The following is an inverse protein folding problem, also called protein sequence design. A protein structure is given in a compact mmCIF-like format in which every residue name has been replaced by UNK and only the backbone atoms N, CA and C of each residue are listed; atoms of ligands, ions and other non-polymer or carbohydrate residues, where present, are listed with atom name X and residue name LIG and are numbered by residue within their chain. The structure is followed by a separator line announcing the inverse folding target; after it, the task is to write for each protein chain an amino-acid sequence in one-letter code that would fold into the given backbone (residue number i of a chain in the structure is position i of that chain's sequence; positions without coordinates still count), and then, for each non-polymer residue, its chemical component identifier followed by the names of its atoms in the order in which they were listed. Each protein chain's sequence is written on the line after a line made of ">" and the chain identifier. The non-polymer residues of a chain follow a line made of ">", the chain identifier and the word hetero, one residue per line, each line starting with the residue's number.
data_IF_812603573128
#
_entry.id   IF_812603573128
#
_cell.length_a   1.000
_cell.length_b   1.000
_cell.length_c   1.000
_cell.angle_alpha   90.00
_cell.angle_beta   90.00
_cell.angle_gamma   90.00
#
_symmetry.space_group_name_H-M   'P 1'
#
loop_
_entity.id
_entity.type
_entity.pdbx_description
1 polymer ?
#
# COMPACT_ATOMS: atom_id res chain seq x y z
N UNK A 1 -56.19 27.10 17.06
CA UNK A 1 -55.72 26.21 16.09
C UNK A 1 -54.43 25.84 15.79
N UNK A 2 -53.90 24.65 16.39
CA UNK A 2 -52.80 24.10 16.39
C UNK A 2 -52.52 23.30 15.68
N UNK A 3 -51.45 23.66 15.05
CA UNK A 3 -51.28 22.76 13.94
C UNK A 3 -49.76 22.10 14.41
N UNK A 4 -49.87 20.86 14.55
CA UNK A 4 -48.48 19.79 15.06
C UNK A 4 -47.94 19.14 13.92
N UNK A 5 -46.41 19.59 13.80
CA UNK A 5 -44.99 19.35 12.65
C UNK A 5 -44.83 18.04 13.70
N UNK A 6 -45.18 17.35 12.90
CA UNK A 6 -44.71 15.96 13.14
C UNK A 6 -43.20 15.46 12.73
N UNK A 7 -41.89 15.97 13.39
CA UNK A 7 -41.23 15.49 12.64
C UNK A 7 -40.90 13.97 12.85
N UNK A 8 -40.56 13.48 11.40
CA UNK A 8 -40.21 12.42 11.18
C UNK A 8 -38.48 12.20 11.41
N UNK A 9 -37.95 11.74 12.39
CA UNK A 9 -36.74 11.41 12.57
C UNK A 9 -36.12 10.15 11.61
N UNK A 10 -34.98 9.97 10.53
CA UNK A 10 -35.18 9.25 9.86
C UNK A 10 -33.74 9.00 10.66
N UNK A 11 -33.75 7.63 10.99
CA UNK A 11 -32.74 6.87 11.85
C UNK A 11 -31.61 6.56 10.51
N UNK A 12 -30.24 7.32 10.83
CA UNK A 12 -29.39 7.08 9.92
C UNK A 12 -28.94 5.48 10.59
N UNK A 13 -29.47 4.38 9.94
CA UNK A 13 -28.88 2.89 9.99
C UNK A 13 -27.04 3.24 9.53
N UNK A 14 -26.72 2.63 10.53
CA UNK A 14 -25.39 2.51 10.55
C UNK A 14 -24.92 1.17 9.64
N UNK A 15 -24.37 1.43 8.10
CA UNK A 15 -24.43 0.04 7.50
C UNK A 15 -22.65 -0.18 8.51
N UNK A 16 -22.82 -1.60 8.51
CA UNK A 16 -21.55 -1.85 9.32
C UNK A 16 -21.16 -2.60 7.90
N UNK A 17 -19.62 -1.83 8.00
CA UNK A 17 -18.65 -2.82 7.43
C UNK A 17 -18.63 -3.73 7.23
N UNK A 18 -18.70 -4.88 5.62
CA UNK A 18 -18.35 -6.40 5.31
C UNK A 18 -17.41 -7.00 6.09
N UNK A 19 -17.87 -7.36 7.30
CA UNK A 19 -16.85 -8.14 8.16
C UNK A 19 -15.59 -9.12 6.69
N UNK A 20 -14.53 -8.93 7.19
CA UNK A 20 -13.41 -9.61 6.34
C UNK A 20 -13.53 -9.60 4.67
N UNK A 21 -13.27 -8.83 4.08
CA UNK A 21 -12.57 -8.48 2.85
C UNK A 21 -11.17 -9.85 2.52
N UNK A 22 -11.85 -11.22 2.28
CA UNK A 22 -10.59 -11.77 1.98
C UNK A 22 -10.61 -11.72 0.48
N UNK A 23 -8.90 -11.45 0.47
CA UNK A 23 -8.60 -11.15 -0.87
C UNK A 23 -8.69 -12.35 -2.03
N UNK A 24 -9.95 -12.14 -2.67
CA UNK A 24 -9.88 -13.62 -3.66
C UNK A 24 -8.44 -13.56 -4.43
N UNK A 25 -8.21 -14.45 -4.82
CA UNK A 25 -7.22 -14.75 -5.78
C UNK A 25 -7.72 -14.59 -7.29
N UNK A 26 -6.40 -13.11 -8.07
CA UNK A 26 -6.36 -13.37 -9.21
C UNK A 26 -6.56 -11.91 -9.76
N UNK A 27 -5.27 -11.57 -9.96
CA UNK A 27 -5.03 -10.53 -10.99
C UNK A 27 -6.23 -10.21 -11.83
N UNK A 28 -7.57 -10.34 -11.70
CA UNK A 28 -8.65 -10.42 -12.77
C UNK A 28 -9.37 -9.46 -12.26
N UNK A 29 -9.75 -8.47 -12.72
CA UNK A 29 -10.70 -7.66 -11.88
C UNK A 29 -12.23 -8.31 -11.87
N UNK A 30 -12.93 -9.00 -11.37
CA UNK A 30 -14.17 -9.38 -11.50
C UNK A 30 -15.13 -7.76 -11.69
N UNK A 31 -16.09 -7.66 -12.30
CA UNK A 31 -16.86 -7.03 -12.42
C UNK A 31 -17.41 -6.25 -11.48
N UNK A 32 -17.13 -5.91 -10.66
CA UNK A 32 -18.08 -5.50 -9.32
C UNK A 32 -18.36 -4.12 -9.59
N UNK A 33 -19.58 -3.56 -8.45
CA UNK A 33 -19.67 -2.92 -8.21
C UNK A 33 -18.69 -1.42 -7.93
N UNK A 34 -18.93 0.39 -9.01
CA UNK A 34 -18.03 0.81 -8.39
C UNK A 34 -17.08 1.27 -7.35
N UNK A 35 -17.59 0.88 -6.50
CA UNK A 35 -17.08 0.95 -4.71
C UNK A 35 -15.76 -0.04 -4.64
N UNK A 36 -15.95 -1.62 -5.29
CA UNK A 36 -15.06 -2.56 -5.41
C UNK A 36 -13.65 -1.91 -6.04
N UNK A 37 -14.02 -1.78 -7.51
CA UNK A 37 -12.49 -1.64 -8.08
C UNK A 37 -12.13 -0.49 -7.49
N UNK A 38 -12.34 0.03 -6.61
CA UNK A 38 -11.20 1.42 -5.52
C UNK A 38 -10.16 0.33 -4.98
N UNK A 39 -10.66 -0.62 -4.56
CA UNK A 39 -9.34 -1.44 -3.51
C UNK A 39 -8.53 -2.73 -4.25
N UNK A 40 -9.17 -2.79 -5.35
CA UNK A 40 -8.34 -3.58 -6.23
C UNK A 40 -7.45 -2.80 -7.44
N UNK A 41 -6.70 -3.55 -7.56
CA UNK A 41 -5.52 -2.76 -8.39
C UNK A 41 -4.44 -4.38 -8.97
N UNK A 42 -4.05 -4.25 -10.11
CA UNK A 42 -3.36 -5.30 -10.91
C UNK A 42 -1.63 -4.99 -10.34
N UNK A 43 -1.08 -6.05 -10.02
CA UNK A 43 0.21 -5.69 -9.47
C UNK A 43 1.31 -6.70 -10.50
N UNK A 44 2.46 -6.97 -10.26
CA UNK A 44 2.93 -8.20 -10.78
C UNK A 44 4.71 -8.28 -9.77
N UNK A 45 5.19 -9.02 -9.60
CA UNK A 45 6.27 -9.60 -9.12
C UNK A 45 7.29 -9.11 -9.18
N UNK A 46 8.44 -8.36 -9.10
CA UNK A 46 9.81 -7.82 -9.63
C UNK A 46 10.70 -9.17 -8.30
N UNK A 47 10.53 -9.68 -7.64
CA UNK A 47 11.37 -10.55 -6.82
C UNK A 47 10.06 -11.75 -6.02
N UNK A 48 10.55 -13.20 -6.04
CA UNK A 48 9.42 -13.74 -5.58
C UNK A 48 8.11 -13.90 -5.99
N UNK A 49 7.59 -14.68 -5.71
CA UNK A 49 6.02 -15.19 -6.42
C UNK A 49 4.88 -14.91 -5.30
N UNK A 50 5.17 -15.03 -4.07
CA UNK A 50 3.91 -14.86 -2.96
C UNK A 50 4.32 -14.29 -2.24
N UNK A 51 3.64 -13.31 -1.29
CA UNK A 51 3.66 -12.36 0.24
C UNK A 51 2.06 -12.57 0.58
N UNK A 52 2.15 -12.48 1.77
CA UNK A 52 1.12 -12.10 2.32
C UNK A 52 0.83 -11.77 4.01
N UNK A 53 0.09 -10.99 4.57
CA UNK A 53 0.12 -9.85 5.85
C UNK A 53 -0.63 -8.89 5.68
N UNK A 54 -0.71 -8.12 7.08
CA UNK A 54 -1.20 -6.69 7.06
C UNK A 54 -0.47 -6.19 6.73
N UNK A 55 -1.32 -4.85 5.62
CA UNK A 55 -0.34 -3.86 5.07
C UNK A 55 -0.32 -2.55 5.91
N UNK A 56 1.10 -2.54 5.99
CA UNK A 56 0.88 -1.35 6.49
C UNK A 56 2.38 -0.24 5.53
N UNK A 57 2.08 0.91 6.11
CA UNK A 57 3.20 1.98 5.25
C UNK A 57 2.72 3.02 4.82
N UNK A 58 3.03 3.58 3.05
CA UNK A 58 2.56 4.55 2.25
C UNK A 58 3.69 5.00 2.20
N UNK A 59 3.11 6.53 2.11
CA UNK A 59 4.37 7.34 1.42
C UNK A 59 5.94 7.45 2.48
N UNK A 60 6.48 7.00 1.54
CA UNK A 60 7.84 6.30 2.47
C UNK A 60 8.72 7.78 3.71
N UNK A 61 8.35 9.42 2.94
CA UNK A 61 8.59 10.48 3.53
C UNK A 61 8.03 10.64 5.33
N UNK A 62 6.64 10.18 4.94
CA UNK A 62 5.63 10.67 6.16
C UNK A 62 5.94 9.12 6.60
N UNK A 63 6.39 8.17 6.61
CA UNK A 63 5.99 6.92 6.72
C UNK A 63 7.46 6.50 7.89
N UNK A 64 8.77 7.13 7.55
CA UNK A 64 10.12 7.17 7.92
C UNK A 64 9.96 8.65 9.55
N UNK A 65 8.78 9.67 9.25
CA UNK A 65 8.84 10.51 10.36
C UNK A 65 8.35 9.46 11.38
N UNK A 66 7.69 8.97 11.71
CA UNK A 66 7.39 8.06 12.94
C UNK A 66 8.51 7.56 13.27
N UNK A 67 9.92 6.99 12.39
CA UNK A 67 10.99 6.72 13.32
C UNK A 67 11.02 7.04 14.49
N UNK A 68 11.58 6.14 15.47
CA UNK A 68 12.14 6.92 16.73
C UNK A 68 10.83 7.12 17.70
N UNK A 69 9.35 7.49 17.36
CA UNK A 69 8.27 7.74 18.19
C UNK A 69 7.65 6.51 18.58
N UNK A 70 6.60 6.37 19.45
CA UNK A 70 5.46 5.32 19.72
C UNK A 70 4.52 4.71 19.01
N UNK A 71 4.66 5.79 17.74
CA UNK A 71 3.50 5.55 16.91
C UNK A 71 4.13 4.83 15.68
N UNK A 72 5.86 4.38 15.68
CA UNK A 72 6.36 3.76 14.38
C UNK A 72 5.74 2.02 14.47
N UNK A 73 5.23 1.76 14.07
CA UNK A 73 4.59 0.15 13.68
C UNK A 73 5.48 -0.81 13.77
N UNK A 74 5.27 -1.88 14.61
CA UNK A 74 6.31 -3.32 14.06
C UNK A 74 6.04 -3.42 13.04
N UNK A 75 6.87 -4.32 12.13
CA UNK A 75 7.03 -4.46 11.32
C UNK A 75 6.71 -5.78 10.82
N UNK A 76 7.03 -6.55 11.94
CA UNK A 76 7.01 -8.05 11.65
C UNK A 76 6.17 -8.95 11.04
N UNK A 77 6.32 -9.44 9.65
CA UNK A 77 5.38 -10.18 9.19
C UNK A 77 3.99 -9.52 8.19
N UNK A 78 4.54 -8.08 8.48
CA UNK A 78 4.02 -7.09 7.79
C UNK A 78 4.31 -7.13 6.65
N UNK A 79 3.29 -6.61 5.46
CA UNK A 79 3.98 -6.26 3.94
C UNK A 79 3.93 -4.63 4.71
N UNK A 80 4.95 -3.92 3.47
CA UNK A 80 5.09 -2.77 3.80
C UNK A 80 5.24 -2.30 1.97
N UNK A 81 4.12 -0.91 2.13
CA UNK A 81 3.90 -0.41 1.31
C UNK A 81 4.80 0.78 1.08
N UNK A 82 5.29 0.76 -0.16
CA UNK A 82 6.30 2.52 -0.43
C UNK A 82 5.95 2.86 -1.70
N UNK A 83 5.32 4.55 -1.39
CA UNK A 83 5.13 5.38 -2.70
C UNK A 83 5.70 6.32 -2.33
N UNK A 84 5.89 7.42 -3.52
CA UNK A 84 6.17 8.89 -3.56
C UNK A 84 5.63 9.90 -4.54
N UNK A 85 5.64 10.87 -4.04
CA UNK A 85 4.98 11.95 -5.28
C UNK A 85 6.59 12.33 -5.75
N UNK A 86 7.17 12.77 -4.89
CA UNK A 86 8.92 13.72 -4.68
C UNK A 86 9.86 13.23 -4.39
N UNK A 87 10.66 13.51 -5.44
CA UNK A 87 12.22 13.05 -4.70
C UNK A 87 12.88 12.68 -5.82
N UNK A 88 14.04 12.89 -5.58
CA UNK A 88 15.31 12.16 -6.80
C UNK A 88 15.96 11.19 -5.96
N UNK A 89 16.90 10.55 -6.81
CA UNK A 89 17.60 9.24 -6.82
C UNK A 89 18.06 9.52 -5.34
N UNK A 90 18.92 10.77 -5.45
CA UNK A 90 19.85 10.49 -3.77
C UNK A 90 18.69 10.52 -1.90
N UNK A 91 17.69 11.00 -2.61
CA UNK A 91 16.18 10.83 -1.78
C UNK A 91 15.81 9.65 -1.24
N UNK A 92 15.59 8.72 -2.44
CA UNK A 92 15.29 7.38 -1.92
C UNK A 92 16.15 6.73 -1.26
N UNK A 93 17.54 6.77 -2.13
CA UNK A 93 18.41 6.22 -1.26
C UNK A 93 19.03 6.32 -0.03
N UNK A 94 18.43 7.68 0.52
CA UNK A 94 18.36 7.96 2.22
C UNK A 94 16.99 7.29 2.31
N UNK A 95 16.24 7.25 2.31
CA UNK A 95 15.35 6.50 3.13
C UNK A 95 15.38 5.09 2.80
N UNK A 96 15.46 4.53 1.68
CA UNK A 96 15.97 2.60 1.77
C UNK A 96 17.03 2.98 2.46
N UNK A 97 18.13 3.90 3.42
CA UNK A 97 18.87 3.42 4.17
C UNK A 97 18.41 3.32 5.51
N UNK A 98 17.74 4.73 5.67
CA UNK A 98 16.63 4.30 7.00
C UNK A 98 16.07 3.20 7.34
N UNK A 99 15.77 2.70 6.53
CA UNK A 99 14.34 1.41 6.14
C UNK A 99 15.56 0.24 7.05
N UNK A 100 16.92 0.36 6.43
CA UNK A 100 17.92 -0.83 6.24
C UNK A 100 18.01 -0.38 7.59
N UNK A 101 19.15 0.97 8.39
CA UNK A 101 19.09 0.79 9.21
C UNK A 101 17.72 0.62 11.03
N UNK A 102 16.54 0.60 10.39
CA UNK A 102 15.50 0.31 11.31
C UNK A 102 15.17 -1.30 11.46
N UNK A 103 15.86 -1.84 10.25
CA UNK A 103 15.66 -3.59 10.27
C UNK A 103 14.54 -3.86 9.45
N UNK A 104 13.70 -2.69 8.79
CA UNK A 104 12.79 -2.97 8.22
C UNK A 104 12.48 -4.62 7.21
N UNK A 105 13.73 -4.21 6.21
CA UNK A 105 14.17 -5.57 5.65
C UNK A 105 14.11 -6.37 5.47
N UNK A 106 14.10 -6.56 6.89
CA UNK A 106 14.82 -8.11 7.81
C UNK A 106 13.19 -8.59 8.33
N UNK A 107 12.39 -7.32 8.95
CA UNK A 107 11.18 -8.19 9.90
C UNK A 107 9.82 -8.08 9.12
N UNK A 108 10.27 -7.28 7.64
CA UNK A 108 8.42 -7.56 6.70
C UNK A 108 8.54 -8.94 5.81
N UNK A 109 7.47 -8.94 5.73
CA UNK A 109 6.94 -10.39 5.09
C UNK A 109 6.48 -10.41 3.43
N UNK A 110 7.06 -9.11 2.92
CA UNK A 110 7.30 -8.37 1.49
C UNK A 110 7.00 -7.10 0.98
N UNK A 111 7.11 -6.35 0.15
CA UNK A 111 7.19 -4.75 -0.10
C UNK A 111 6.14 -5.03 -1.06
N UNK A 112 5.47 -4.07 -1.14
CA UNK A 112 4.34 -3.03 -2.57
C UNK A 112 5.12 -2.26 -2.57
N UNK A 113 5.53 -2.08 -3.67
CA UNK A 113 6.05 -0.63 -4.48
C UNK A 113 4.50 -0.19 -5.07
N UNK A 114 4.59 1.02 -4.60
CA UNK A 114 3.52 2.35 -5.65
C UNK A 114 4.46 2.74 -6.57
N UNK A 115 3.81 3.78 -6.77
CA UNK A 115 4.58 5.17 -8.21
C UNK A 115 5.17 5.89 -7.24
N UNK A 116 6.36 5.75 -7.97
CA UNK A 116 7.38 7.05 -7.78
C UNK A 116 7.43 8.29 -8.51
N UNK A 117 6.44 8.76 -8.34
CA UNK A 117 5.87 9.50 -9.62
C UNK A 117 7.17 10.46 -10.38
N UNK A 118 7.79 11.21 -9.41
CA UNK A 118 8.87 11.91 -10.14
C UNK A 118 10.18 11.11 -10.63
N UNK A 119 10.35 9.98 -9.75
CA UNK A 119 11.57 9.24 -10.79
C UNK A 119 11.29 8.47 -11.47
N UNK A 120 9.95 8.01 -11.29
CA UNK A 120 9.71 7.03 -12.58
C UNK A 120 9.11 8.05 -14.13
N UNK A 121 9.00 9.14 -13.68
CA UNK A 121 8.40 9.83 -14.96
C UNK A 121 10.48 10.50 -15.18
N UNK A 122 11.40 10.53 -14.33
CA UNK A 122 12.86 11.00 -15.12
C UNK A 122 13.32 9.58 -15.02
N UNK A 123 13.50 8.94 -14.62
CA UNK A 123 14.45 7.70 -15.23
C UNK A 123 13.99 6.58 -15.24
N UNK A 124 12.47 6.13 -15.32
CA UNK A 124 11.73 5.33 -15.76
C UNK A 124 11.04 4.54 -14.65
N UNK A 125 10.29 3.47 -14.61
CA UNK A 125 9.48 2.33 -13.57
C UNK A 125 10.69 1.95 -13.09
N UNK A 126 11.97 1.12 -13.87
CA UNK A 126 12.66 0.25 -13.22
C UNK A 126 13.40 0.56 -12.37
N UNK A 127 13.85 1.81 -12.15
CA UNK A 127 14.96 2.55 -11.82
C UNK A 127 14.54 2.23 -9.84
N UNK A 128 13.43 2.39 -9.53
CA UNK A 128 13.05 2.30 -7.93
C UNK A 128 13.60 0.57 -8.08
N UNK A 129 13.54 0.18 -8.44
CA UNK A 129 13.71 -1.56 -8.30
C UNK A 129 15.10 -1.67 -8.45
N UNK A 130 15.92 -1.22 -9.34
CA UNK A 130 17.66 -1.43 -9.21
C UNK A 130 18.14 -0.67 -7.98
N UNK A 131 17.49 0.65 -7.22
CA UNK A 131 18.12 0.93 -6.29
C UNK A 131 17.78 -0.01 -5.40
N UNK A 132 16.38 -0.28 -4.97
CA UNK A 132 15.90 -1.10 -4.15
C UNK A 132 16.71 -2.48 -3.92
N UNK A 133 16.96 -3.31 -5.02
CA UNK A 133 17.30 -4.68 -4.81
C UNK A 133 18.89 -4.71 -3.77
N UNK A 134 19.29 -3.64 -3.73
CA UNK A 134 21.04 -3.44 -3.41
C UNK A 134 20.26 -4.26 -1.27
N UNK A 135 19.27 -3.14 -1.33
CA UNK A 135 19.09 -3.34 1.07
C UNK A 135 18.05 -4.50 0.80
N UNK A 136 17.53 -5.10 -0.43
CA UNK A 136 16.64 -6.35 0.23
C UNK A 136 17.39 -8.05 -0.03
N UNK A 137 17.00 -8.67 1.31
CA UNK A 137 17.21 -9.83 0.80
C UNK A 137 16.77 -10.29 -0.67
N UNK A 138 17.40 -11.30 -0.89
CA UNK A 138 16.91 -12.02 -2.11
C UNK A 138 15.36 -12.92 -1.96
N UNK A 139 15.48 -13.60 -1.14
CA UNK A 139 13.90 -14.62 -0.43
C UNK A 139 13.17 -13.37 -0.17
N UNK A 140 13.08 -12.14 0.26
CA UNK A 140 12.06 -11.06 0.48
C UNK A 140 11.67 -10.81 -0.39
N UNK A 141 10.07 -11.25 -0.59
CA UNK A 141 9.17 -10.94 -2.14
C UNK A 141 8.62 -9.19 -2.13
N UNK A 142 8.71 -9.27 -3.53
CA UNK A 142 8.57 -7.67 -3.89
C UNK A 142 7.83 -7.29 -5.13
N UNK A 143 6.61 -6.88 -4.71
CA UNK A 143 5.37 -6.81 -6.05
C UNK A 143 5.63 -5.39 -6.25
N UNK A 144 4.82 -4.84 -7.48
CA UNK A 144 4.78 -3.49 -7.73
C UNK A 144 3.37 -2.98 -8.88
N UNK A 145 2.61 -2.10 -7.88
CA UNK A 145 1.61 -1.93 -8.99
C UNK A 145 1.92 0.03 -9.33
N UNK A 146 1.00 0.09 -10.58
CA UNK A 146 1.07 2.10 -10.75
C UNK A 146 -0.29 2.33 -10.12
N UNK A 147 -1.26 1.75 -9.41
CA UNK A 147 -2.51 2.20 -9.07
C UNK A 147 -2.27 2.59 -7.93
N UNK A 148 -1.25 2.61 -7.25
CA UNK A 148 -1.15 3.10 -5.80
C UNK A 148 -0.03 4.12 -5.70
N UNK A 149 -0.50 5.66 -5.62
CA UNK A 149 0.13 6.62 -5.00
C UNK A 149 -0.54 7.80 -6.05
N UNK A 150 0.02 8.84 -6.82
CA UNK A 150 0.05 10.46 -7.06
C UNK A 150 -0.54 10.46 -8.30
N UNK A 151 -0.94 8.85 -9.32
CA UNK A 151 -1.71 9.50 -10.32
C UNK A 151 -3.06 9.20 -10.17
N UNK A 152 -3.52 9.61 -11.42
CA UNK A 152 -5.39 10.01 -11.70
C UNK A 152 -6.08 9.18 -11.84
N UNK A 153 -5.12 8.06 -12.13
CA UNK A 153 -5.95 6.67 -12.18
C UNK A 153 -5.51 5.75 -10.65
N UNK A 154 -5.54 6.36 -9.78
CA UNK A 154 -5.03 5.80 -8.07
C UNK A 154 -6.32 5.36 -7.58
N UNK A 155 -5.98 3.74 -6.99
CA UNK A 155 -6.74 2.98 -6.10
C UNK A 155 -6.30 3.33 -4.98
N UNK A 156 -7.28 2.59 -3.55
CA UNK A 156 -7.01 2.58 -2.73
C UNK A 156 -6.44 1.45 -2.12
N UNK A 157 -5.55 1.36 -1.05
CA UNK A 157 -5.21 0.05 -0.11
C UNK A 157 -5.70 0.77 1.33
N UNK A 158 -6.33 -0.51 1.75
CA UNK A 158 -6.92 -0.49 3.01
C UNK A 158 -5.52 -0.14 3.93
N UNK A 159 -4.97 0.44 5.09
CA UNK A 159 -3.69 0.18 5.98
C UNK A 159 -4.49 -0.99 7.31
N UNK A 160 -3.80 -1.65 8.05
CA UNK A 160 -3.65 -2.41 8.47
C UNK A 160 -4.79 -3.87 8.02
N UNK A 161 -5.26 -4.06 7.05
CA UNK A 161 -5.87 -4.66 6.07
C UNK A 161 -4.86 -6.08 6.15
N UNK A 162 -5.46 -7.43 6.02
CA UNK A 162 -4.51 -8.50 5.72
C UNK A 162 -4.73 -8.36 4.07
N UNK A 163 -3.52 -8.60 3.14
CA UNK A 163 -3.44 -9.23 1.45
C UNK A 163 -2.52 -10.31 1.59
N UNK A 164 -2.74 -11.00 0.23
CA UNK A 164 -2.44 -12.04 -0.30
C UNK A 164 -1.90 -11.94 -1.40
N UNK A 165 -1.04 -11.67 -2.16
CA UNK A 165 -0.80 -11.39 -3.16
C UNK A 165 -0.06 -12.85 -3.67
N UNK A 166 -0.01 -13.10 -5.08
CA UNK A 166 0.51 -14.53 -5.48
C UNK A 166 0.47 -14.19 -6.78
N UNK A 167 1.83 -14.72 -7.67
CA UNK A 167 2.09 -15.23 -9.08
C UNK A 167 0.49 -16.03 -9.59
N UNK A 168 0.23 -15.61 -11.04
CA UNK A 168 -0.96 -16.73 -11.21
C UNK A 168 0.04 -17.77 -12.22
#
# INVERSE_FOLDING_TARGET
>A
STQNQTQKNRSLQSQSLPESLEPEESGYIQKMSGLDTLFHFPYHFLQGTHMSGPLIGGNIRCFLKLAGTEYFPDLTGKLLLLEACGGGEPQLLTYLSHLEQLGAFRKVSGILLGTFTKLDREKGPERVWELLQSFVPTELPVARTTFIGHGTDSRAAVIGSSYNFSEK
#
